data_IF_279697748883
#
_entry.id   IF_279697748883
#
_cell.length_a   1.000
_cell.length_b   1.000
_cell.length_c   1.000
_cell.angle_alpha   90.00
_cell.angle_beta   90.00
_cell.angle_gamma   90.00
#
_symmetry.space_group_name_H-M   'P 1'
#
loop_
_entity.id
_entity.type
_entity.pdbx_description
1 polymer ?
#
# COMPACT_ATOMS: atom_id res chain seq x y z
N UNK A 1 52.56 12.79 47.33
CA UNK A 1 51.21 12.72 47.88
C UNK A 1 50.24 14.04 46.88
N UNK A 2 50.71 14.30 45.71
CA UNK A 2 49.71 15.44 45.49
C UNK A 2 49.49 15.32 44.13
N UNK A 3 49.64 13.61 43.54
CA UNK A 3 49.51 13.04 42.20
C UNK A 3 48.12 12.49 42.35
N UNK A 4 47.37 11.94 43.39
CA UNK A 4 46.23 11.66 43.66
C UNK A 4 44.80 12.11 43.43
N UNK A 5 45.21 13.46 44.61
CA UNK A 5 43.89 14.37 44.39
C UNK A 5 43.40 14.71 42.91
N UNK A 6 44.11 15.00 41.50
CA UNK A 6 44.17 15.23 40.24
C UNK A 6 43.61 14.39 39.88
N UNK A 7 43.92 13.36 39.70
CA UNK A 7 42.95 12.60 39.36
C UNK A 7 41.42 11.99 39.89
N UNK A 8 41.38 12.19 41.00
CA UNK A 8 40.31 11.92 41.39
C UNK A 8 39.06 13.53 41.42
N UNK A 9 39.75 14.40 41.38
CA UNK A 9 39.31 15.39 40.65
C UNK A 9 38.34 15.42 39.40
N UNK A 10 39.63 15.00 38.28
CA UNK A 10 38.98 14.47 36.69
C UNK A 10 37.92 13.58 36.62
N UNK A 11 38.33 12.63 37.38
CA UNK A 11 37.00 11.60 37.47
C UNK A 11 35.52 12.17 37.74
N UNK A 12 36.12 12.59 38.78
CA UNK A 12 34.31 13.37 39.22
C UNK A 12 33.87 14.21 38.46
N UNK A 13 34.80 15.35 38.04
CA UNK A 13 34.38 16.24 37.01
C UNK A 13 33.39 15.27 35.58
N UNK A 14 34.29 14.54 35.24
CA UNK A 14 33.94 13.64 34.38
C UNK A 14 32.63 13.11 34.07
N UNK A 15 31.98 12.59 35.66
CA UNK A 15 31.10 11.69 36.00
C UNK A 15 30.12 12.63 36.29
N UNK A 16 30.50 14.01 36.84
CA UNK A 16 29.34 15.39 36.79
C UNK A 16 29.15 15.48 35.17
N UNK A 17 29.42 15.88 34.07
CA UNK A 17 29.12 16.20 32.64
C UNK A 17 28.22 14.89 32.16
N UNK A 18 28.60 13.83 32.77
CA UNK A 18 27.55 12.76 32.04
C UNK A 18 26.13 12.71 32.63
N UNK A 19 26.07 13.17 33.82
CA UNK A 19 24.77 13.18 34.26
C UNK A 19 24.21 14.55 33.95
N UNK A 20 24.52 15.40 34.01
CA UNK A 20 23.86 16.34 32.84
C UNK A 20 23.15 16.19 31.43
N UNK A 21 23.83 14.82 31.00
CA UNK A 21 23.26 14.39 29.47
C UNK A 21 22.15 13.55 29.88
N UNK A 22 21.21 13.94 30.74
CA UNK A 22 20.09 13.09 30.83
C UNK A 22 18.74 13.66 30.17
N UNK A 23 17.95 12.62 29.48
CA UNK A 23 17.15 13.53 28.58
C UNK A 23 16.16 13.76 28.96
N UNK A 24 16.36 15.23 28.77
CA UNK A 24 14.57 15.69 29.27
C UNK A 24 14.05 15.56 28.19
N UNK A 25 13.41 14.13 28.27
CA UNK A 25 12.79 14.01 27.27
C UNK A 25 11.08 13.69 28.19
N UNK A 26 10.42 14.60 28.18
CA UNK A 26 8.85 13.16 28.70
C UNK A 26 8.27 12.79 27.78
N UNK A 27 8.28 11.09 28.23
CA UNK A 27 7.78 10.08 27.67
C UNK A 27 6.88 10.62 26.82
N UNK A 28 6.69 9.78 25.45
CA UNK A 28 5.40 10.72 24.99
C UNK A 28 3.97 10.06 25.14
N UNK A 29 3.27 11.15 24.90
CA UNK A 29 2.14 10.61 25.51
C UNK A 29 1.38 9.22 24.43
N UNK A 30 1.84 8.88 23.69
CA UNK A 30 1.47 8.31 22.31
C UNK A 30 1.90 6.38 23.04
N UNK A 31 2.59 6.70 24.15
CA UNK A 31 2.40 5.64 25.33
C UNK A 31 1.35 4.97 25.74
N UNK A 32 0.57 5.54 26.48
CA UNK A 32 -0.60 4.94 27.19
C UNK A 32 -2.22 5.55 26.37
N UNK A 33 -2.23 6.50 25.62
CA UNK A 33 -3.49 6.85 25.67
C UNK A 33 -4.28 6.09 24.28
N UNK A 34 -3.09 6.18 23.07
CA UNK A 34 -3.22 5.20 21.73
C UNK A 34 -3.32 3.92 22.03
N UNK A 35 -3.13 3.30 23.08
CA UNK A 35 -2.89 1.70 22.94
C UNK A 35 -4.84 1.21 23.12
N UNK A 36 -5.82 1.96 21.84
CA UNK A 36 -6.37 0.95 21.77
C UNK A 36 -6.46 -0.46 21.76
N UNK A 37 -6.57 -1.31 22.97
CA UNK A 37 -6.17 -3.00 23.19
C UNK A 37 -6.52 -3.67 21.96
N UNK A 38 -5.49 -4.04 21.24
CA UNK A 38 -6.04 -4.62 20.61
C UNK A 38 -6.31 -6.22 21.07
N UNK A 39 -7.51 -6.78 20.83
CA UNK A 39 -8.19 -7.64 21.19
C UNK A 39 -6.88 -8.92 21.01
N UNK A 40 -6.87 -9.37 22.33
CA UNK A 40 -5.89 -10.62 22.45
C UNK A 40 -6.53 -11.23 22.56
N UNK A 41 -6.54 -11.94 21.43
CA UNK A 41 -6.92 -13.34 20.99
C UNK A 41 -7.82 -13.73 19.67
N UNK A 42 -8.58 -12.60 19.14
CA UNK A 42 -9.16 -12.71 18.17
C UNK A 42 -8.24 -12.21 17.11
N UNK A 43 -7.59 -12.53 16.43
CA UNK A 43 -6.89 -12.03 15.17
C UNK A 43 -7.90 -11.10 13.85
N UNK A 44 -7.79 -10.05 14.23
CA UNK A 44 -8.34 -8.87 13.35
C UNK A 44 -7.55 -9.11 12.01
N UNK A 45 -6.78 -10.12 11.63
CA UNK A 45 -6.98 -10.88 10.22
C UNK A 45 -8.27 -11.64 10.18
N UNK A 46 -9.52 -11.26 10.87
CA UNK A 46 -10.72 -11.46 10.16
C UNK A 46 -11.62 -10.92 9.59
N UNK A 47 -11.29 -9.42 9.76
CA UNK A 47 -11.45 -8.90 8.57
C UNK A 47 -10.97 -9.32 7.05
N UNK A 48 -11.54 -10.50 6.75
CA UNK A 48 -11.34 -11.86 6.06
C UNK A 48 -11.11 -11.80 4.85
N UNK A 49 -9.49 -11.39 4.54
CA UNK A 49 -8.81 -11.89 3.25
C UNK A 49 -9.59 -13.07 2.60
N UNK A 50 -10.58 -13.13 1.52
CA UNK A 50 -11.12 -14.22 1.49
C UNK A 50 -13.00 -13.86 1.58
N UNK A 51 -13.23 -13.42 2.52
CA UNK A 51 -15.01 -12.72 2.74
C UNK A 51 -15.83 -13.18 1.25
N UNK A 52 -15.28 -13.01 0.22
CA UNK A 52 -15.91 -13.54 -1.06
C UNK A 52 -16.37 -15.01 -1.60
N UNK A 53 -15.21 -15.84 -0.48
CA UNK A 53 -15.23 -17.11 -0.81
C UNK A 53 -16.35 -18.25 -0.14
N UNK A 54 -16.93 -17.05 0.70
CA UNK A 54 -18.05 -17.45 1.52
C UNK A 54 -19.51 -17.86 0.63
N UNK A 55 -19.33 -16.93 -0.44
CA UNK A 55 -20.43 -16.29 -1.34
C UNK A 55 -20.45 -18.06 -2.24
N UNK A 56 -19.49 -19.23 -2.41
CA UNK A 56 -19.51 -20.21 -3.35
C UNK A 56 -19.66 -19.88 -4.66
N UNK A 57 -19.19 -18.71 -5.22
CA UNK A 57 -19.41 -18.02 -6.75
C UNK A 57 -17.75 -18.49 -6.99
N UNK A 58 -17.80 -19.38 -7.89
CA UNK A 58 -16.08 -19.74 -8.39
C UNK A 58 -15.90 -19.03 -9.17
N UNK A 59 -17.07 -18.17 -10.26
CA UNK A 59 -15.92 -17.46 -10.66
C UNK A 59 -15.70 -16.46 -10.47
N UNK A 60 -16.62 -15.41 -9.57
CA UNK A 60 -16.38 -14.44 -8.54
C UNK A 60 -14.85 -14.24 -7.88
N UNK A 61 -14.59 -15.56 -7.83
CA UNK A 61 -13.40 -16.19 -6.84
C UNK A 61 -11.95 -16.11 -7.74
N UNK A 62 -12.50 -16.57 -9.24
CA UNK A 62 -11.55 -16.67 -10.28
C UNK A 62 -11.42 -15.09 -10.87
N UNK A 63 -11.87 -13.87 -10.58
CA UNK A 63 -12.04 -12.69 -11.30
C UNK A 63 -11.66 -12.28 -10.01
N UNK A 64 -11.10 -12.24 -9.30
CA UNK A 64 -10.70 -11.64 -7.67
C UNK A 64 -9.61 -12.01 -7.80
N UNK A 65 -9.31 -13.36 -7.72
CA UNK A 65 -7.87 -13.83 -7.72
C UNK A 65 -7.43 -13.14 -9.28
N UNK A 66 -7.60 -13.30 -10.59
CA UNK A 66 -6.88 -12.49 -11.60
C UNK A 66 -6.79 -10.80 -11.52
N UNK A 67 -7.55 -10.37 -10.52
CA UNK A 67 -7.52 -8.90 -10.22
C UNK A 67 -6.45 -8.89 -9.54
N UNK A 68 -5.86 -9.80 -7.90
CA UNK A 68 -5.23 -9.46 -7.41
C UNK A 68 -3.71 -10.13 -7.82
N UNK A 69 -3.36 -11.14 -9.09
CA UNK A 69 -2.22 -11.06 -9.32
C UNK A 69 -1.71 -10.23 -10.67
N UNK A 70 -2.95 -9.73 -11.11
CA UNK A 70 -2.31 -8.70 -12.39
C UNK A 70 -2.51 -7.18 -11.49
N UNK A 71 -3.00 -6.52 -10.46
CA UNK A 71 -2.94 -5.32 -9.64
C UNK A 71 -1.22 -4.64 -9.65
N UNK A 72 -1.76 -3.60 -10.29
CA UNK A 72 -0.17 -2.71 -11.01
C UNK A 72 -0.06 -2.09 -9.34
N UNK A 73 -1.07 -1.85 -8.99
CA UNK A 73 -1.20 -1.07 -7.02
C UNK A 73 -0.33 -1.97 -5.95
N UNK A 74 -0.44 -3.34 -5.87
CA UNK A 74 0.17 -4.22 -5.54
C UNK A 74 1.42 -4.67 -5.70
N UNK A 75 1.56 -4.46 -6.73
CA UNK A 75 3.02 -4.62 -7.43
C UNK A 75 3.84 -3.43 -6.98
N UNK A 76 3.24 -2.40 -6.85
CA UNK A 76 4.11 -0.84 -6.37
C UNK A 76 3.98 -0.91 -4.94
N UNK A 77 3.29 -1.47 -4.15
CA UNK A 77 3.48 -1.67 -2.85
C UNK A 77 4.76 -2.50 -2.47
N UNK A 78 4.35 -3.82 -3.39
CA UNK A 78 5.71 -4.95 -2.97
C UNK A 78 6.84 -4.48 -3.35
N UNK A 79 6.84 -3.27 -4.56
CA UNK A 79 8.19 -3.34 -4.59
C UNK A 79 8.64 -2.04 -3.32
N UNK A 80 7.86 -1.46 -2.75
CA UNK A 80 7.59 -0.30 -1.74
C UNK A 80 8.06 -1.13 -0.01
N UNK A 81 7.91 -2.56 -0.05
CA UNK A 81 8.08 -3.54 0.69
C UNK A 81 9.54 -4.18 0.72
N UNK A 82 10.32 -4.08 -0.69
CA UNK A 82 11.67 -4.79 -0.81
C UNK A 82 12.18 -3.57 -0.70
N UNK A 83 12.25 -2.40 -1.26
CA UNK A 83 12.86 -0.96 -1.16
C UNK A 83 13.11 -0.97 0.92
N UNK A 84 11.95 -1.20 1.43
CA UNK A 84 11.87 -1.00 2.50
C UNK A 84 13.21 -2.13 3.73
N UNK A 85 13.01 -3.44 3.16
CA UNK A 85 13.97 -4.73 3.42
C UNK A 85 15.29 -4.05 2.81
N UNK A 86 15.67 -3.57 1.79
CA UNK A 86 16.97 -3.75 1.42
C UNK A 86 17.78 -2.37 2.35
N UNK A 87 16.43 -1.60 2.43
CA UNK A 87 16.67 0.00 3.34
C UNK A 87 17.49 -0.78 5.18
N UNK A 88 16.60 -1.96 5.36
CA UNK A 88 16.95 -2.36 6.76
C UNK A 88 18.26 -3.38 6.75
N UNK A 89 18.36 -3.85 5.50
CA UNK A 89 20.14 -3.78 5.65
C UNK A 89 21.06 -3.16 5.48
N UNK A 90 20.89 -1.84 4.76
CA UNK A 90 21.57 -0.55 4.76
C UNK A 90 22.03 -0.33 6.27
N UNK A 91 20.99 0.30 7.03
CA UNK A 91 20.93 0.58 8.64
C UNK A 91 21.44 -0.22 9.09
N UNK A 92 21.03 -1.49 9.11
CA UNK A 92 21.38 -2.65 9.67
C UNK A 92 23.13 -2.83 9.78
N UNK A 93 23.67 -2.21 8.31
CA UNK A 93 25.17 -2.30 8.02
C UNK A 93 25.83 -1.72 9.45
N UNK A 94 25.33 -0.23 9.48
CA UNK A 94 25.63 0.40 10.25
C UNK A 94 26.39 0.22 11.27
N UNK A 95 26.11 -0.85 12.27
CA UNK A 95 26.11 -1.23 13.81
C UNK A 95 27.45 -2.65 13.32
N UNK A 96 27.70 -2.88 12.33
CA UNK A 96 28.85 -3.90 11.88
C UNK A 96 30.30 -3.45 11.42
N UNK A 97 31.36 -3.85 12.03
CA UNK A 97 32.50 -3.54 11.57
C UNK A 97 32.68 -3.06 10.02
N UNK A 98 32.99 -1.72 9.81
CA UNK A 98 33.45 -1.73 7.87
C UNK A 98 34.88 -1.62 7.70
N UNK A 99 34.86 -2.56 6.87
CA UNK A 99 36.13 -2.70 6.46
C UNK A 99 36.51 -1.66 4.95
N UNK A 100 36.94 -0.78 4.69
CA UNK A 100 37.02 -0.17 2.97
C UNK A 100 38.70 -0.07 2.51
N UNK A 101 38.76 -0.46 1.64
CA UNK A 101 39.75 0.00 0.64
C UNK A 101 39.97 1.03 -0.29
N UNK A 102 40.72 2.53 0.48
CA UNK A 102 40.38 3.80 -0.35
C UNK A 102 42.17 3.68 -0.96
N UNK A 103 41.86 4.03 -2.32
CA UNK A 103 42.95 4.37 -3.32
C UNK A 103 42.70 5.71 -3.61
N UNK A 104 43.85 6.23 -3.87
CA UNK A 104 43.59 8.29 -4.10
C UNK A 104 44.99 8.16 -4.89
N UNK A 105 44.92 8.91 -6.08
CA UNK A 105 46.05 9.59 -6.47
C UNK A 105 45.64 11.15 -7.09
N UNK A 106 46.89 11.60 -6.46
CA UNK A 106 47.21 13.28 -6.89
C UNK A 106 48.01 13.46 -7.74
N UNK A 107 47.46 14.12 -8.81
CA UNK A 107 48.59 14.45 -10.04
C UNK A 107 48.67 15.89 -9.81
N UNK A 108 49.86 16.03 -9.37
CA UNK A 108 49.95 18.25 -9.40
C UNK A 108 51.01 18.51 -10.59
N UNK A 109 50.65 19.13 -11.30
CA UNK A 109 51.82 20.11 -11.88
C UNK A 109 52.32 21.32 -11.23
N UNK A 110 53.52 21.12 -11.02
CA UNK A 110 54.07 22.58 -10.39
C UNK A 110 55.12 22.93 -11.68
N UNK A 111 54.46 24.36 -12.10
CA UNK A 111 55.17 25.42 -12.87
C UNK A 111 55.93 26.23 -11.94
N UNK A 112 57.52 26.07 -11.60
CA UNK A 112 58.01 27.17 -10.71
C UNK A 112 57.87 28.69 -11.40
N UNK A 113 57.63 29.92 -10.64
CA UNK A 113 57.96 30.94 -11.71
C UNK A 113 59.59 31.15 -11.73
N UNK A 114 60.17 31.67 -12.89
CA UNK A 114 61.17 31.99 -12.67
C UNK A 114 61.43 33.27 -12.04
N UNK A 115 62.77 32.49 -11.15
CA UNK A 115 63.04 33.73 -9.91
C UNK A 115 64.32 33.40 -10.60
N UNK A 116 65.01 34.84 -10.62
CA UNK A 116 66.10 35.18 -11.46
C UNK A 116 67.13 34.54 -10.52
N UNK A 117 67.62 33.09 -10.99
CA UNK A 117 69.23 32.58 -10.65
C UNK A 117 68.92 31.00 -10.17
N UNK A 118 67.26 30.64 -10.55
CA UNK A 118 66.67 29.18 -10.35
C UNK A 118 66.87 28.31 -11.62
N UNK A 119 67.50 26.99 -11.57
CA UNK A 119 67.27 26.45 -12.69
C UNK A 119 65.80 25.70 -13.20
N UNK A 120 65.44 26.22 -13.71
CA UNK A 120 64.35 25.86 -14.07
C UNK A 120 63.92 24.27 -14.57
N UNK A 121 63.45 23.56 -13.96
CA UNK A 121 62.98 22.54 -13.77
C UNK A 121 61.14 22.07 -13.36
N UNK A 122 60.92 21.50 -14.71
CA UNK A 122 58.97 21.41 -14.55
C UNK A 122 58.94 20.16 -14.07
N UNK A 123 58.24 20.00 -12.48
CA UNK A 123 58.24 18.98 -11.85
C UNK A 123 56.32 18.36 -12.07
N UNK A 124 56.30 17.29 -12.69
CA UNK A 124 55.34 16.55 -12.17
C UNK A 124 55.23 15.87 -10.89
N UNK A 125 54.33 16.13 -10.00
CA UNK A 125 54.26 15.16 -8.55
C UNK A 125 53.14 14.61 -8.34
N UNK A 126 53.18 13.20 -9.00
CA UNK A 126 52.13 12.23 -8.35
C UNK A 126 51.96 11.53 -7.12
N UNK A 127 51.43 11.79 -6.44
CA UNK A 127 50.81 11.15 -5.11
C UNK A 127 50.19 9.91 -5.41
N UNK A 128 50.60 8.58 -4.96
CA UNK A 128 49.77 7.71 -4.74
C UNK A 128 49.28 7.25 -3.36
N UNK A 129 48.20 6.98 -3.02
CA UNK A 129 48.36 6.72 -1.78
C UNK A 129 47.35 5.34 -1.74
N UNK A 130 47.65 4.16 -1.24
CA UNK A 130 46.26 2.78 -0.78
C UNK A 130 46.44 2.72 0.43
N UNK A 131 45.11 2.79 1.18
CA UNK A 131 44.95 2.72 2.48
C UNK A 131 43.99 1.69 3.03
N UNK A 132 43.63 0.65 3.43
CA UNK A 132 43.22 -0.22 3.97
C UNK A 132 42.76 0.68 5.33
N UNK A 133 41.38 0.62 5.22
CA UNK A 133 40.82 1.42 6.58
C UNK A 133 39.28 0.31 7.01
N UNK A 134 39.40 0.62 8.93
CA UNK A 134 38.36 -0.60 9.23
C UNK A 134 37.49 0.89 10.15
N UNK A 135 36.47 0.77 10.63
CA UNK A 135 36.00 1.60 11.42
C UNK A 135 34.83 1.03 11.88
N UNK A 136 34.43 1.34 12.87
CA UNK A 136 33.07 0.74 14.06
C UNK A 136 32.54 1.82 14.74
N UNK A 137 31.42 1.65 14.85
CA UNK A 137 30.95 2.84 15.36
C UNK A 137 29.75 1.94 16.78
N UNK A 138 30.10 2.62 17.70
CA UNK A 138 29.39 2.12 18.46
C UNK A 138 28.09 3.20 18.87
N UNK A 139 26.96 1.93 19.40
CA UNK A 139 25.43 2.34 19.62
C UNK A 139 25.07 3.00 20.95
N UNK A 140 25.93 3.46 21.59
CA UNK A 140 25.67 3.34 22.93
C UNK A 140 23.89 4.36 23.31
N UNK A 141 24.15 5.19 22.79
CA UNK A 141 22.90 5.79 22.93
C UNK A 141 21.40 5.24 21.86
N UNK A 142 21.47 4.40 20.95
CA UNK A 142 20.76 3.63 20.40
C UNK A 142 20.18 4.79 18.83
N UNK A 143 21.13 5.26 18.88
CA UNK A 143 20.17 5.68 17.37
C UNK A 143 20.19 5.32 16.11
N UNK A 144 21.75 4.09 15.88
CA UNK A 144 21.25 3.12 14.99
C UNK A 144 20.24 2.44 15.27
N UNK A 145 19.95 1.85 16.11
CA UNK A 145 19.05 0.82 16.64
C UNK A 145 17.43 1.27 16.40
N UNK A 146 17.20 2.77 16.88
CA UNK A 146 16.16 3.35 16.35
C UNK A 146 16.18 3.27 14.74
N UNK A 147 17.12 3.98 13.88
CA UNK A 147 16.78 3.87 12.94
C UNK A 147 16.39 2.72 12.19
N UNK A 148 16.33 1.52 12.66
CA UNK A 148 16.59 -0.33 12.34
C UNK A 148 14.82 0.00 12.38
N UNK A 149 14.58 0.07 14.21
CA UNK A 149 12.90 0.88 14.10
C UNK A 149 12.34 1.16 13.33
N UNK A 150 12.28 2.02 13.16
CA UNK A 150 12.27 3.34 11.94
C UNK A 150 12.00 2.52 10.80
N UNK A 151 12.82 1.82 10.19
CA UNK A 151 13.00 1.21 8.90
C UNK A 151 11.75 -0.29 9.09
N UNK A 152 11.75 -0.58 10.37
CA UNK A 152 10.99 -2.24 10.38
C UNK A 152 9.32 -1.53 10.64
N UNK A 153 8.81 -0.18 11.13
CA UNK A 153 7.64 0.60 11.02
C UNK A 153 7.41 0.62 9.91
N UNK A 154 8.17 1.71 8.93
CA UNK A 154 7.89 1.38 7.72
C UNK A 154 7.69 0.22 6.65
N UNK A 155 8.36 -0.84 7.06
CA UNK A 155 8.48 -2.11 6.39
C UNK A 155 6.99 -2.73 6.45
N UNK A 156 6.55 -2.73 7.94
CA UNK A 156 5.62 -2.93 8.48
C UNK A 156 3.86 -2.17 8.10
N UNK A 157 3.97 -1.56 7.62
CA UNK A 157 3.20 -0.12 7.01
C UNK A 157 2.79 -0.45 5.83
N UNK A 158 3.65 -1.45 4.98
CA UNK A 158 4.09 -1.49 3.01
C UNK A 158 2.68 -2.98 3.27
N UNK A 159 3.63 -3.83 4.69
CA UNK A 159 2.62 -5.03 4.34
C UNK A 159 0.94 -4.76 4.61
N UNK A 160 0.41 -3.86 5.56
CA UNK A 160 -0.92 -3.27 5.88
C UNK A 160 -1.20 -2.37 4.77
N UNK A 161 -0.91 -1.36 3.96
CA UNK A 161 -1.22 -0.93 2.48
C UNK A 161 -1.44 -2.06 2.05
N UNK A 162 -0.95 -2.81 1.53
CA UNK A 162 -0.74 -4.15 0.53
C UNK A 162 -2.26 -5.08 0.72
N UNK A 163 -2.60 -4.75 2.41
CA UNK A 163 -3.99 -5.52 2.45
C UNK A 163 -4.94 -5.02 2.49
N UNK A 164 -4.91 -3.38 2.50
CA UNK A 164 -6.05 -2.67 2.67
C UNK A 164 -6.41 -2.82 0.81
N UNK A 165 -4.99 -2.27 -0.29
CA UNK A 165 -5.53 -2.28 -1.61
C UNK A 165 -6.18 -3.52 -2.04
N UNK A 166 -5.21 -4.86 -1.22
CA UNK A 166 -5.78 -6.17 -1.63
C UNK A 166 -7.49 -6.21 -1.29
N UNK A 167 -7.84 -5.86 -0.29
CA UNK A 167 -9.58 -5.46 0.24
C UNK A 167 -10.42 -4.62 -0.84
N UNK A 168 -9.37 -3.41 -0.91
CA UNK A 168 -10.56 -2.97 -1.81
C UNK A 168 -10.75 -3.38 -3.67
N UNK A 169 -9.86 -3.82 -4.12
CA UNK A 169 -9.93 -4.48 -5.11
C UNK A 169 -11.02 -5.62 -5.19
N UNK A 170 -11.08 -6.57 -4.01
CA UNK A 170 -11.37 -7.65 -3.93
C UNK A 170 -13.05 -7.05 -3.73
N UNK A 171 -13.58 -6.22 -3.33
CA UNK A 171 -14.77 -5.27 -3.25
C UNK A 171 -14.92 -4.17 -4.51
N UNK A 172 -13.84 -4.32 -5.08
CA UNK A 172 -14.24 -3.25 -6.15
C UNK A 172 -14.69 -4.51 -7.79
N UNK A 173 -14.32 -5.64 -7.66
CA UNK A 173 -14.33 -6.55 -8.68
C UNK A 173 -16.13 -7.29 -8.09
N UNK A 174 -16.13 -7.50 -7.07
CA UNK A 174 -17.39 -8.55 -6.27
C UNK A 174 -18.38 -7.35 -6.39
N UNK A 175 -18.50 -5.75 -6.44
CA UNK A 175 -19.21 -5.02 -6.61
C UNK A 175 -19.88 -4.71 -8.47
N UNK A 176 -18.82 -4.65 -9.00
CA UNK A 176 -19.08 -4.66 -10.66
C UNK A 176 -19.25 -6.59 -10.99
N UNK A 177 -18.98 -7.03 -10.48
CA UNK A 177 -19.51 -8.55 -10.72
C UNK A 177 -21.22 -8.77 -10.56
N UNK A 178 -21.49 -8.25 -9.19
CA UNK A 178 -22.84 -8.36 -8.70
C UNK A 178 -24.37 -7.24 -9.63
N UNK A 179 -22.96 -6.18 -10.28
CA UNK A 179 -23.72 -5.27 -11.04
C UNK A 179 -24.35 -6.05 -12.18
N UNK A 180 -23.26 -7.17 -13.04
CA UNK A 180 -23.46 -7.36 -14.16
C UNK A 180 -24.13 -8.71 -13.91
N UNK A 181 -24.21 -9.66 -12.88
CA UNK A 181 -25.42 -10.61 -12.54
C UNK A 181 -27.11 -9.71 -12.67
N UNK A 182 -27.17 -8.96 -11.93
CA UNK A 182 -28.27 -7.47 -11.76
C UNK A 182 -28.61 -7.42 -13.36
N UNK A 183 -27.77 -6.52 -14.33
CA UNK A 183 -27.86 -6.25 -15.71
C UNK A 183 -28.33 -7.17 -16.33
N UNK A 184 -27.86 -8.42 -15.96
CA UNK A 184 -27.97 -9.97 -16.93
C UNK A 184 -29.47 -10.39 -16.61
N UNK A 185 -29.82 -10.23 -15.65
CA UNK A 185 -31.31 -10.62 -14.81
C UNK A 185 -32.48 -9.50 -15.48
N UNK A 186 -31.76 -7.87 -15.79
CA UNK A 186 -32.88 -7.49 -15.98
C UNK A 186 -33.32 -7.20 -17.10
N UNK A 187 -32.06 -7.79 -17.99
CA UNK A 187 -31.72 -7.72 -19.62
C UNK A 187 -33.11 -9.13 -19.82
N UNK A 188 -32.59 -10.44 -19.11
CA UNK A 188 -33.83 -11.15 -19.00
C UNK A 188 -35.37 -11.25 -18.91
N UNK A 189 -35.46 -10.23 -17.70
CA UNK A 189 -36.93 -9.95 -17.86
C UNK A 189 -37.17 -8.81 -18.65
N UNK A 190 -36.39 -8.07 -19.51
CA UNK A 190 -36.90 -7.60 -20.35
C UNK A 190 -37.90 -8.27 -21.84
N UNK A 191 -36.44 -8.80 -21.92
CA UNK A 191 -36.88 -10.17 -23.51
C UNK A 191 -38.58 -10.23 -22.80
N UNK A 192 -38.52 -11.05 -21.69
CA UNK A 192 -39.90 -11.69 -21.23
C UNK A 192 -41.01 -10.52 -21.29
N UNK A 193 -40.82 -9.46 -20.89
CA UNK A 193 -41.69 -8.44 -20.95
C UNK A 193 -42.11 -7.78 -22.57
N UNK A 194 -40.52 -7.75 -23.73
CA UNK A 194 -41.33 -7.49 -24.92
C UNK A 194 -41.77 -8.34 -25.97
N UNK A 195 -41.65 -9.87 -25.65
CA UNK A 195 -42.44 -11.24 -25.80
C UNK A 195 -43.78 -11.13 -25.39
N UNK A 196 -44.20 -10.56 -24.45
CA UNK A 196 -45.33 -10.43 -23.98
C UNK A 196 -46.25 -9.34 -24.50
N UNK A 197 -45.48 -7.79 -24.87
CA UNK A 197 -45.68 -6.94 -25.44
C UNK A 197 -46.22 -7.28 -26.84
N UNK A 198 -45.72 -7.64 -27.67
CA UNK A 198 -45.49 -8.64 -28.48
C UNK A 198 -46.51 -9.27 -29.01
N UNK A 199 -46.97 -10.40 -28.13
CA UNK A 199 -48.72 -10.73 -28.11
C UNK A 199 -49.53 -10.05 -27.92
N UNK A 200 -49.62 -8.93 -27.19
CA UNK A 200 -50.80 -8.44 -26.59
C UNK A 200 -50.75 -7.36 -28.36
N UNK A 201 -49.83 -7.14 -29.07
CA UNK A 201 -49.84 -5.96 -30.04
C UNK A 201 -50.24 -6.94 -31.22
N UNK A 202 -50.09 -8.12 -31.44
CA UNK A 202 -50.96 -9.14 -32.16
C UNK A 202 -52.02 -9.21 -32.22
N UNK A 203 -52.26 -9.55 -30.88
CA UNK A 203 -54.17 -9.81 -30.73
C UNK A 203 -54.79 -8.08 -30.92
N UNK A 204 -54.38 -7.59 -30.27
CA UNK A 204 -55.13 -5.81 -30.46
C UNK A 204 -55.01 -5.66 -32.06
N UNK A 205 -53.77 -6.30 -32.82
CA UNK A 205 -54.20 -5.80 -34.14
C UNK A 205 -55.49 -6.67 -34.97
N UNK A 206 -55.65 -7.78 -34.62
CA UNK A 206 -56.81 -8.74 -34.77
C UNK A 206 -57.96 -8.40 -34.09
N UNK A 207 -57.91 -7.56 -33.51
CA UNK A 207 -59.42 -6.89 -33.04
C UNK A 207 -59.73 -5.50 -33.42
N UNK A 208 -58.69 -5.14 -33.69
CA UNK A 208 -58.88 -3.58 -34.96
C UNK A 208 -59.21 -4.05 -36.15
N UNK A 209 -59.10 -5.05 -36.55
CA UNK A 209 -59.02 -5.73 -38.09
C UNK A 209 -60.45 -6.46 -37.72
N UNK A 210 -60.82 -7.14 -36.78
CA UNK A 210 -62.43 -7.20 -36.56
C UNK A 210 -63.61 -6.18 -36.17
N UNK A 211 -62.58 -4.94 -35.52
CA UNK A 211 -63.69 -3.69 -35.43
C UNK A 211 -64.27 -3.80 -34.27
N UNK A 212 -63.71 -4.81 -33.14
CA UNK A 212 -63.64 -5.28 -31.96
C UNK A 212 -62.72 -4.50 -30.60
N UNK A 213 -61.77 -3.42 -31.17
CA UNK A 213 -61.46 -2.38 -30.66
C UNK A 213 -61.29 -1.44 -31.49
N UNK A 214 -60.99 0.28 -31.10
CA UNK A 214 -60.66 1.25 -31.57
C UNK A 214 -59.40 1.27 -32.25
N UNK A 215 -58.77 2.22 -33.00
CA UNK A 215 -57.42 1.85 -33.82
C UNK A 215 -56.19 2.78 -32.58
N UNK A 216 -56.53 3.88 -31.85
CA UNK A 216 -55.79 4.74 -30.98
C UNK A 216 -55.41 3.14 -29.78
N UNK A 217 -56.25 2.39 -29.64
CA UNK A 217 -55.51 1.19 -28.37
C UNK A 217 -54.44 0.71 -28.89
N UNK A 218 -53.92 0.44 -30.33
CA UNK A 218 -52.98 0.30 -30.63
C UNK A 218 -51.97 0.57 -31.05
N UNK A 219 -52.01 2.46 -31.05
CA UNK A 219 -51.12 2.81 -31.07
C UNK A 219 -49.99 3.23 -29.60
N UNK A 220 -51.34 2.54 -28.64
CA UNK A 220 -50.64 3.38 -27.44
C UNK A 220 -49.57 1.63 -27.12
N UNK A 221 -50.25 0.78 -27.42
CA UNK A 221 -49.20 -0.22 -27.08
C UNK A 221 -48.05 -0.55 -28.41
N UNK A 222 -48.34 0.14 -29.22
CA UNK A 222 -46.99 0.23 -30.33
C UNK A 222 -45.83 1.13 -29.31
N UNK A 223 -46.54 2.20 -28.98
CA UNK A 223 -45.76 3.02 -27.95
C UNK A 223 -45.14 2.01 -26.99
N UNK A 224 -46.03 1.90 -25.89
CA UNK A 224 -45.38 0.84 -24.96
C UNK A 224 -44.25 0.01 -25.06
N UNK A 225 -44.35 -0.40 -26.28
CA UNK A 225 -43.14 -1.71 -26.72
C UNK A 225 -42.08 -1.31 -27.48
N UNK A 226 -42.06 0.06 -27.98
CA UNK A 226 -41.16 0.76 -28.08
C UNK A 226 -40.24 1.44 -27.34
N UNK A 227 -41.06 2.03 -26.05
CA UNK A 227 -40.30 1.95 -25.20
C UNK A 227 -39.55 1.21 -24.31
N UNK A 228 -40.58 -0.45 -24.06
CA UNK A 228 -39.39 -1.71 -23.58
C UNK A 228 -37.78 -1.54 -24.71
N UNK A 229 -38.17 -1.72 -25.66
CA UNK A 229 -37.01 -1.76 -26.87
C UNK A 229 -35.48 -0.82 -26.50
N UNK A 230 -36.43 0.79 -26.05
CA UNK A 230 -35.40 1.56 -25.73
C UNK A 230 -34.63 1.23 -23.92
N UNK A 231 -35.73 0.97 -23.44
CA UNK A 231 -35.03 0.40 -21.95
C UNK A 231 -33.86 -0.99 -22.33
N UNK A 232 -34.07 -1.54 -22.89
CA UNK A 232 -33.43 -2.79 -23.35
C UNK A 232 -32.00 -2.01 -23.81
N UNK A 233 -32.73 -1.27 -24.89
CA UNK A 233 -30.89 -1.02 -25.76
C UNK A 233 -30.18 -0.39 -24.37
N UNK A 234 -30.21 0.30 -23.82
CA UNK A 234 -29.97 1.40 -22.45
C UNK A 234 -29.34 0.06 -21.93
N UNK A 235 -30.38 -0.85 -21.32
CA UNK A 235 -29.55 -1.73 -20.34
C UNK A 235 -28.53 -3.02 -20.77
N UNK A 236 -28.56 -2.71 -22.77
CA UNK A 236 -27.13 -3.32 -23.18
C UNK A 236 -26.44 -2.55 -22.85
N UNK A 237 -26.31 -1.40 -23.25
CA UNK A 237 -25.13 -0.78 -23.45
C UNK A 237 -24.31 -0.28 -21.67
N UNK A 238 -25.19 -0.61 -20.62
CA UNK A 238 -24.82 -0.52 -19.29
C UNK A 238 -24.09 -1.82 -18.84
N UNK A 239 -24.64 -2.66 -19.26
CA UNK A 239 -23.99 -4.09 -19.44
C UNK A 239 -23.01 -4.10 -20.38
N UNK A 240 -22.60 -3.60 -21.02
CA UNK A 240 -21.51 -3.81 -21.87
C UNK A 240 -20.50 -2.86 -21.11
N UNK A 241 -20.67 -1.79 -20.46
CA UNK A 241 -19.98 -1.40 -19.63
C UNK A 241 -19.43 -1.64 -18.50
N UNK A 242 -20.48 -2.25 -17.97
CA UNK A 242 -19.90 -3.23 -16.44
C UNK A 242 -19.09 -4.45 -16.90
N UNK A 243 -19.16 -5.09 -17.87
CA UNK A 243 -18.27 -6.15 -18.28
C UNK A 243 -17.04 -5.40 -18.86
N UNK A 244 -16.56 -4.38 -19.51
CA UNK A 244 -15.63 -3.83 -19.85
C UNK A 244 -14.41 -3.29 -18.79
N UNK A 245 -15.66 -2.93 -17.63
CA UNK A 245 -14.63 -2.04 -16.48
C UNK A 245 -14.56 -3.78 -16.00
N UNK A 246 -15.14 -4.52 -15.27
CA UNK A 246 -14.95 -6.18 -14.66
C UNK A 246 -13.56 -6.45 -15.19
N UNK A 247 -13.45 -6.29 -16.70
CA UNK A 247 -12.07 -6.62 -17.24
C UNK A 247 -11.14 -6.31 -16.97
N UNK A 248 -11.13 -4.87 -16.94
CA UNK A 248 -9.78 -3.88 -16.63
C UNK A 248 -9.31 -4.29 -15.27
N UNK A 249 -10.44 -4.57 -14.34
CA UNK A 249 -10.12 -4.74 -12.89
C UNK A 249 -9.49 -5.80 -13.04
N UNK A 250 -9.71 -7.01 -13.54
CA UNK A 250 -9.18 -8.10 -13.66
C UNK A 250 -7.77 -8.20 -14.33
N UNK A 251 -7.51 -7.17 -14.57
CA UNK A 251 -6.22 -6.87 -15.70
C UNK A 251 -6.35 -7.48 -17.13
N UNK A 252 -7.79 -7.58 -17.99
CA UNK A 252 -7.78 -7.75 -18.83
C UNK A 252 -8.33 -6.70 -20.27
N UNK A 253 -8.00 -7.06 -21.57
CA UNK A 253 -8.39 -6.17 -22.54
C UNK A 253 -10.03 -6.18 -22.04
N UNK A 254 -10.78 -4.73 -22.49
CA UNK A 254 -12.23 -4.54 -23.15
C UNK A 254 -12.22 -5.50 -23.92
N UNK A 255 -14.27 -6.24 -23.81
CA UNK A 255 -14.02 -7.02 -24.42
C UNK A 255 -13.84 -8.22 -24.13
N UNK A 256 -12.80 -9.07 -23.20
CA UNK A 256 -12.52 -10.06 -22.89
C UNK A 256 -13.43 -10.83 -22.14
N UNK A 257 -14.39 -10.75 -21.45
CA UNK A 257 -15.63 -11.25 -20.55
C UNK A 257 -17.09 -10.99 -22.04
N UNK A 258 -17.05 -10.59 -23.13
CA UNK A 258 -17.85 -10.82 -24.22
C UNK A 258 -18.34 -12.82 -24.23
N UNK A 259 -19.69 -12.35 -24.38
CA UNK A 259 -20.09 -13.79 -24.69
C UNK A 259 -20.59 -14.74 -23.02
N UNK A 260 -19.30 -14.32 -22.47
CA UNK A 260 -19.69 -14.76 -21.23
C UNK A 260 -20.90 -14.47 -20.47
N UNK A 261 -21.59 -15.32 -19.74
CA UNK A 261 -22.65 -15.31 -18.41
C UNK A 261 -22.06 -15.44 -17.12
N UNK A 262 -22.61 -14.29 -15.86
CA UNK A 262 -22.36 -14.53 -15.10
C UNK A 262 -23.05 -16.06 -14.12
N UNK A 263 -22.33 -16.01 -12.49
CA UNK A 263 -23.47 -17.38 -12.07
C UNK A 263 -24.70 -16.41 -12.09
N UNK A 264 -25.32 -17.38 -11.41
CA UNK A 264 -26.69 -16.80 -11.14
C UNK A 264 -26.45 -16.21 -9.40
N UNK A 265 -27.45 -14.97 -9.09
CA UNK A 265 -26.93 -14.15 -7.62
C UNK A 265 -27.23 -15.37 -6.46
N UNK A 266 -25.70 -15.37 -5.58
CA UNK A 266 -26.28 -16.06 -4.70
C UNK A 266 -27.06 -15.44 -3.24
N UNK A 267 -27.92 -15.98 -2.62
CA UNK A 267 -28.85 -15.48 -1.46
C UNK A 267 -27.47 -14.83 -0.45
N UNK A 268 -27.61 -13.91 -0.43
CA UNK A 268 -26.99 -12.91 0.71
C UNK A 268 -26.99 -13.66 1.49
N UNK A 269 -25.62 -14.34 2.76
CA UNK A 269 -25.70 -14.99 3.86
C UNK A 269 -26.42 -13.47 4.74
N UNK A 270 -27.64 -13.75 5.76
CA UNK A 270 -27.78 -12.75 6.58
C UNK A 270 -26.64 -12.09 7.91
N UNK A 271 -25.83 -11.02 7.46
CA UNK A 271 -25.37 -10.76 8.37
C UNK A 271 -25.56 -10.09 10.07
N UNK A 272 -24.95 -10.33 10.69
CA UNK A 272 -25.50 -10.24 12.06
C UNK A 272 -24.93 -8.80 12.38
N UNK A 273 -25.92 -7.76 12.27
CA UNK A 273 -25.51 -6.45 12.46
C UNK A 273 -25.27 -6.00 13.64
N UNK A 274 -25.90 -6.53 14.63
CA UNK A 274 -25.75 -6.05 16.48
C UNK A 274 -24.59 -6.04 16.99
N UNK A 275 -23.41 -5.84 16.45
CA UNK A 275 -22.48 -6.11 17.00
C UNK A 275 -20.90 -5.76 16.05
N UNK A 276 -21.36 -4.30 15.62
CA UNK A 276 -20.11 -3.71 15.28
C UNK A 276 -19.48 -2.74 16.16
N UNK A 277 -18.62 -3.56 16.90
CA UNK A 277 -17.83 -2.96 18.02
C UNK A 277 -16.64 -2.11 17.52
N UNK A 278 -15.86 -1.22 18.38
CA UNK A 278 -14.62 -0.59 18.04
C UNK A 278 -13.57 -1.00 17.80
N UNK A 279 -13.84 -2.63 18.03
CA UNK A 279 -12.45 -3.58 17.48
C UNK A 279 -12.98 -3.25 16.43
N UNK A 280 -13.84 -3.44 15.35
CA UNK A 280 -13.75 -3.28 13.67
C UNK A 280 -12.53 -2.09 13.28
N UNK A 281 -12.46 -0.63 14.34
CA UNK A 281 -11.74 0.13 13.74
C UNK A 281 -10.26 -0.53 13.56
N UNK A 282 -10.03 -0.85 15.02
CA UNK A 282 -8.50 -1.64 15.07
C UNK A 282 -8.17 -2.55 14.12
N UNK A 283 -9.18 -3.44 13.44
CA UNK A 283 -8.72 -4.40 12.62
C UNK A 283 -8.83 -3.66 10.76
N UNK A 284 -9.06 -2.34 10.66
CA UNK A 284 -8.90 -2.11 9.40
C UNK A 284 -7.57 -1.77 9.29
N UNK A 285 -7.06 -2.55 7.63
CA UNK A 285 -5.32 -2.70 7.47
C UNK A 285 -5.21 -0.72 7.49
N UNK A 286 -5.73 -0.10 6.84
CA UNK A 286 -5.23 1.18 6.65
C UNK A 286 -5.24 2.05 7.50
N UNK A 287 -5.92 1.95 8.94
CA UNK A 287 -5.84 2.18 10.37
C UNK A 287 -4.49 1.61 11.10
N UNK A 288 -4.00 0.33 10.23
CA UNK A 288 -2.97 -0.31 11.35
C UNK A 288 -1.87 0.22 10.43
N UNK A 289 -1.36 0.26 8.94
CA UNK A 289 -0.71 0.97 8.01
C UNK A 289 -0.30 2.14 9.09
N UNK A 290 -1.20 3.18 8.98
CA UNK A 290 -1.07 4.73 9.59
C UNK A 290 -0.53 4.73 11.18
N UNK A 291 -0.74 3.70 12.02
CA UNK A 291 -0.22 3.41 13.08
C UNK A 291 1.56 2.72 12.87
N UNK A 292 1.12 2.18 12.19
CA UNK A 292 2.79 1.88 12.10
C UNK A 292 3.56 3.12 11.30
N UNK A 293 3.31 3.74 10.10
CA UNK A 293 3.94 4.85 10.22
C UNK A 293 3.96 5.70 11.30
N UNK A 294 3.19 5.94 12.07
CA UNK A 294 3.40 7.01 13.24
C UNK A 294 4.36 6.51 13.97
N UNK A 295 4.84 4.60 14.38
CA UNK A 295 5.76 4.23 15.22
C UNK A 295 7.14 4.25 14.41
N UNK A 296 7.36 4.37 12.90
CA UNK A 296 8.59 4.44 12.09
C UNK A 296 8.81 6.42 12.32
N UNK A 297 8.22 7.48 12.64
CA UNK A 297 7.95 8.86 12.76
C UNK A 297 8.68 9.06 14.17
N UNK A 298 8.05 8.19 15.02
CA UNK A 298 8.57 8.23 16.53
C UNK A 298 10.06 7.92 16.93
N UNK A 299 10.55 6.68 16.40
CA UNK A 299 11.44 6.18 16.37
C UNK A 299 12.59 7.08 15.36
N UNK A 300 12.08 8.04 14.33
CA UNK A 300 13.19 9.04 14.00
C UNK A 300 13.57 9.64 14.85
N UNK A 301 12.27 10.29 15.51
CA UNK A 301 12.55 11.55 16.39
C UNK A 301 13.54 11.03 17.50
N UNK A 302 12.93 9.90 17.86
CA UNK A 302 13.87 8.71 18.90
C UNK A 302 15.63 8.93 18.61
N UNK A 303 15.62 8.32 17.11
CA UNK A 303 17.62 8.48 16.51
C UNK A 303 17.50 9.47 16.88
N UNK A 304 16.94 11.18 16.17
CA UNK A 304 17.68 12.25 16.33
C UNK A 304 17.62 12.66 17.65
N UNK A 305 17.10 12.42 18.10
CA UNK A 305 17.44 13.04 20.14
C UNK A 305 18.62 12.19 20.41
N UNK A 306 19.11 10.67 20.25
CA UNK A 306 20.22 10.57 20.13
C UNK A 306 21.44 11.50 19.45
N UNK A 307 21.31 11.81 18.85
CA UNK A 307 21.73 12.57 17.93
C UNK A 307 22.48 14.05 18.37
N UNK A 308 22.63 14.56 20.08
CA UNK A 308 22.80 15.69 20.65
C UNK A 308 23.74 14.62 21.52
N UNK A 309 23.62 13.38 21.76
CA UNK A 309 24.81 12.77 22.31
C UNK A 309 26.31 12.80 21.27
N UNK A 310 27.35 12.63 22.03
CA UNK A 310 28.55 12.24 21.61
C UNK A 310 28.79 10.63 20.66
N UNK A 311 28.83 10.77 19.21
CA UNK A 311 29.38 9.57 18.77
C UNK A 311 30.69 9.00 18.67
N UNK A 312 30.19 7.77 18.71
CA UNK A 312 31.78 6.95 19.64
C UNK A 312 32.35 6.27 18.49
N UNK A 313 33.27 6.27 17.86
CA UNK A 313 33.49 5.61 16.40
C UNK A 313 35.24 5.14 16.82
N UNK A 314 35.50 3.62 16.80
CA UNK A 314 36.68 3.44 16.62
C UNK A 314 37.54 3.28 15.20
N UNK A 315 38.66 3.60 14.61
CA UNK A 315 38.98 4.17 13.65
C UNK A 315 40.34 3.17 13.41
N UNK A 316 40.52 2.48 12.40
CA UNK A 316 42.15 1.59 12.61
C UNK A 316 42.62 2.06 10.66
#
# INVERSE_FOLDING_TARGET
MKLGLVKSSVCVAAVSLLAACAPFGKQSPLDETTAYPLPQGQSAAAAQDGWWMKLKDKKLNNLIASAIQTSTNLRVVKARFEQAQAQLGVVGAANKPQVGLGVTGLGAYVSPKPQAGMVDTDHTLVLANAALQGSLVFDFWGKNREQIQAVLGKSRAAVYEAQHIRTELAHAVAAQYFAWQMATEQLALLDTRIELADKALKLMQQRVKAQLAPADTLHALEMAQQQLQLEKSAWTQKNEKIRNSLAVLTGRVPGALNGQVPEKMAAVPSLPVSRIEADLLAARPDIAAQKALLEEKWHIVKSTEAEFYPNIELKV
#
